data_IF_061521503620
#
_entry.id   IF_061521503620
#
_cell.length_a   1.000
_cell.length_b   1.000
_cell.length_c   1.000
_cell.angle_alpha   90.00
_cell.angle_beta   90.00
_cell.angle_gamma   90.00
#
_symmetry.space_group_name_H-M   'P 1'
#
loop_
_entity.id
_entity.type
_entity.pdbx_description
1 polymer ?
#
# COMPACT_ATOMS: atom_id res chain seq x y z
N UNK A 1 45.01 19.28 -10.43
CA UNK A 1 44.09 18.63 -10.49
C UNK A 1 43.53 18.78 -12.09
N UNK A 2 44.24 18.86 -13.18
CA UNK A 2 43.77 18.96 -14.33
C UNK A 2 44.08 17.73 -15.45
N UNK A 3 43.14 16.71 -14.98
CA UNK A 3 43.78 15.37 -16.05
C UNK A 3 42.40 14.46 -16.48
N UNK A 4 41.23 15.57 -16.53
CA UNK A 4 39.84 15.21 -17.54
C UNK A 4 39.75 15.70 -18.49
N UNK A 5 40.39 16.36 -19.09
CA UNK A 5 40.24 16.77 -20.66
C UNK A 5 41.00 16.39 -21.32
N UNK A 6 41.84 14.89 -21.40
CA UNK A 6 42.22 14.16 -22.40
C UNK A 6 41.21 13.96 -23.46
N UNK A 7 40.74 14.74 -24.07
CA UNK A 7 39.71 14.56 -25.27
C UNK A 7 40.19 13.54 -26.18
N UNK A 8 39.39 12.24 -26.17
CA UNK A 8 39.31 11.76 -27.76
C UNK A 8 39.95 12.43 -28.80
N UNK A 9 41.12 12.53 -29.53
CA UNK A 9 41.64 13.65 -30.47
C UNK A 9 41.21 13.13 -31.65
N UNK A 10 39.99 13.03 -32.31
CA UNK A 10 39.02 13.17 -32.92
C UNK A 10 39.73 14.28 -34.32
N UNK A 11 40.80 14.33 -35.04
CA UNK A 11 41.32 15.49 -35.43
C UNK A 11 40.14 15.23 -36.57
N UNK A 12 39.13 15.43 -36.61
CA UNK A 12 38.00 15.77 -37.85
C UNK A 12 37.05 16.34 -37.19
N UNK A 13 36.81 17.48 -37.59
CA UNK A 13 35.88 18.46 -37.54
C UNK A 13 34.37 18.13 -37.51
N UNK A 14 33.98 17.20 -38.64
CA UNK A 14 33.05 16.57 -38.23
C UNK A 14 32.59 15.75 -37.62
N UNK A 15 33.18 15.18 -36.90
CA UNK A 15 32.89 14.13 -35.61
C UNK A 15 32.82 14.92 -34.58
N UNK A 16 33.76 16.19 -34.38
CA UNK A 16 33.41 16.98 -33.32
C UNK A 16 31.87 17.73 -33.37
N UNK A 17 31.45 18.11 -34.52
CA UNK A 17 30.25 18.85 -34.47
C UNK A 17 28.82 17.79 -34.34
N UNK A 18 28.89 16.43 -34.55
CA UNK A 18 28.28 15.33 -34.37
C UNK A 18 28.59 14.91 -32.87
N UNK A 19 29.83 15.05 -32.04
CA UNK A 19 29.67 14.08 -30.62
C UNK A 19 28.69 15.34 -29.72
N UNK A 20 29.03 16.90 -30.55
CA UNK A 20 28.86 17.87 -29.77
C UNK A 20 27.15 18.14 -29.75
N UNK A 21 26.50 17.52 -30.75
CA UNK A 21 24.76 17.25 -30.88
C UNK A 21 24.29 16.47 -30.68
N UNK A 22 24.76 15.40 -30.85
CA UNK A 22 24.26 13.86 -30.20
C UNK A 22 24.58 13.42 -28.56
N UNK A 23 25.59 13.99 -28.64
CA UNK A 23 25.73 13.61 -26.83
C UNK A 23 24.78 14.39 -25.66
N UNK A 24 24.30 15.70 -26.31
CA UNK A 24 23.56 16.34 -25.26
C UNK A 24 22.27 15.74 -25.38
N UNK A 25 21.88 15.40 -26.79
CA UNK A 25 20.47 14.99 -27.25
C UNK A 25 19.92 13.39 -26.14
N UNK A 26 21.72 13.05 -26.37
CA UNK A 26 21.28 10.91 -25.64
C UNK A 26 20.84 11.48 -23.76
N UNK A 27 21.96 12.23 -23.65
CA UNK A 27 21.76 13.31 -22.02
C UNK A 27 19.96 13.28 -22.00
N UNK A 28 19.46 14.34 -22.50
CA UNK A 28 18.42 14.59 -22.39
C UNK A 28 17.34 13.72 -22.70
N UNK A 29 17.32 12.31 -23.67
CA UNK A 29 16.59 11.68 -23.52
C UNK A 29 16.54 10.44 -22.50
N UNK A 30 17.94 9.90 -21.63
CA UNK A 30 18.26 8.87 -20.64
C UNK A 30 17.37 9.92 -19.70
N UNK A 31 17.13 11.50 -19.53
CA UNK A 31 16.54 12.00 -17.86
C UNK A 31 14.94 12.17 -18.36
N UNK A 32 14.62 12.56 -19.75
CA UNK A 32 13.10 12.46 -20.22
C UNK A 32 12.32 10.50 -19.64
N UNK A 33 13.51 9.32 -20.30
CA UNK A 33 13.11 8.70 -20.07
C UNK A 33 12.83 7.78 -19.28
N UNK A 34 13.98 8.20 -17.66
CA UNK A 34 14.04 8.13 -16.29
C UNK A 34 12.97 8.77 -15.68
N UNK A 35 12.89 10.13 -16.03
CA UNK A 35 11.66 10.82 -15.24
C UNK A 35 9.94 10.39 -15.23
N UNK A 36 10.26 10.19 -16.71
CA UNK A 36 8.69 9.22 -17.19
C UNK A 36 8.79 7.92 -16.47
N UNK A 37 9.55 6.92 -16.10
CA UNK A 37 8.93 5.78 -15.81
C UNK A 37 8.94 5.50 -14.24
N UNK A 38 9.74 7.21 -13.40
CA UNK A 38 9.25 7.36 -12.21
C UNK A 38 7.96 7.60 -11.79
N UNK A 39 7.45 9.03 -12.81
CA UNK A 39 6.33 9.38 -12.58
C UNK A 39 5.19 8.37 -13.12
N UNK A 40 4.74 6.93 -14.07
CA UNK A 40 4.44 6.16 -14.44
C UNK A 40 3.99 5.45 -13.07
N UNK A 41 5.44 4.84 -12.23
CA UNK A 41 5.38 4.09 -11.25
C UNK A 41 4.52 4.63 -10.22
N UNK A 42 4.59 6.01 -9.67
CA UNK A 42 3.82 6.86 -8.79
C UNK A 42 2.74 6.84 -9.06
N UNK A 43 2.56 6.96 -9.89
CA UNK A 43 1.10 7.11 -10.42
C UNK A 43 0.14 5.50 -10.41
N UNK A 44 0.59 4.20 -10.72
CA UNK A 44 0.13 2.99 -10.68
C UNK A 44 0.38 2.56 -9.26
N UNK A 45 1.14 3.01 -8.30
CA UNK A 45 1.40 2.56 -7.15
C UNK A 45 0.26 3.18 -6.08
N UNK A 46 -0.15 4.51 -6.41
CA UNK A 46 -1.48 5.51 -5.43
C UNK A 46 -2.75 4.47 -6.31
N UNK A 47 -2.88 4.20 -7.23
CA UNK A 47 -3.83 3.88 -7.77
C UNK A 47 -4.22 2.40 -6.99
N UNK A 48 -3.50 1.55 -7.12
CA UNK A 48 -3.77 0.20 -6.53
C UNK A 48 -4.12 0.26 -4.47
N UNK A 49 -3.00 1.61 -4.12
CA UNK A 49 -3.50 1.83 -3.17
C UNK A 49 -4.83 2.30 -2.97
N UNK A 50 -5.12 3.29 -3.81
CA UNK A 50 -6.47 3.58 -3.52
C UNK A 50 -7.94 2.75 -4.11
N UNK A 51 -7.38 1.73 -4.70
CA UNK A 51 -8.47 0.79 -5.21
C UNK A 51 -8.70 -0.46 -4.01
N UNK A 52 -7.25 -1.09 -3.50
CA UNK A 52 -7.01 -2.03 -2.44
C UNK A 52 -7.80 -1.26 -1.21
N UNK A 53 -8.13 0.31 -1.00
CA UNK A 53 -8.38 0.79 0.21
C UNK A 53 -10.11 0.47 -0.03
N UNK A 54 -10.43 0.77 -1.17
CA UNK A 54 -12.13 0.83 -1.52
C UNK A 54 -12.39 -0.84 -1.51
N UNK A 55 -11.58 -1.65 -1.78
CA UNK A 55 -11.67 -3.01 -1.78
C UNK A 55 -11.88 -3.35 0.16
N UNK A 56 -11.00 -3.01 0.67
CA UNK A 56 -10.78 -3.56 2.46
C UNK A 56 -12.13 -2.76 3.35
N UNK A 57 -12.43 -1.74 2.39
CA UNK A 57 -13.49 -0.89 3.23
C UNK A 57 -14.76 -1.59 2.74
N UNK A 58 -15.21 -2.13 1.47
CA UNK A 58 -15.94 -3.06 1.52
C UNK A 58 -16.21 -4.63 2.02
N UNK A 59 -14.89 -4.66 2.15
CA UNK A 59 -14.89 -6.09 3.38
C UNK A 59 -14.96 -6.05 4.20
N UNK A 60 -14.32 -4.78 5.01
CA UNK A 60 -14.55 -4.46 6.53
C UNK A 60 -16.43 -4.62 6.57
N UNK A 61 -16.84 -4.08 5.81
CA UNK A 61 -18.36 -3.70 5.83
C UNK A 61 -19.20 -4.84 5.81
N UNK A 62 -18.77 -5.30 4.79
CA UNK A 62 -19.20 -7.20 4.68
C UNK A 62 -19.46 -8.02 6.06
N UNK A 63 -18.10 -7.83 6.36
CA UNK A 63 -17.68 -8.42 7.54
C UNK A 63 -18.39 -8.15 9.19
N UNK A 64 -18.49 -6.68 9.25
CA UNK A 64 -19.45 -5.83 9.93
C UNK A 64 -21.11 -6.49 9.86
N UNK A 65 -21.40 -6.70 8.74
CA UNK A 65 -22.72 -6.54 8.30
C UNK A 65 -23.13 -8.49 8.36
N UNK A 66 -22.45 -9.29 8.40
CA UNK A 66 -22.28 -10.25 9.01
C UNK A 66 -22.49 -10.78 10.57
N UNK A 67 -21.55 -10.08 11.18
CA UNK A 67 -21.18 -9.85 12.58
C UNK A 67 -22.49 -9.56 13.10
N UNK A 68 -23.62 -8.38 12.95
CA UNK A 68 -24.50 -8.17 13.11
C UNK A 68 -25.50 -9.23 13.34
N UNK A 69 -25.77 -9.74 11.71
CA UNK A 69 -26.53 -11.20 12.22
C UNK A 69 -26.08 -12.43 12.98
N UNK A 70 -25.08 -12.32 13.70
CA UNK A 70 -24.83 -13.35 14.68
C UNK A 70 -23.38 -13.56 14.42
N UNK A 71 -22.76 -13.40 15.19
CA UNK A 71 -20.75 -13.63 15.84
C UNK A 71 -20.65 -14.80 14.92
N UNK A 72 -19.86 -14.94 13.82
CA UNK A 72 -19.62 -16.65 13.26
C UNK A 72 -18.65 -17.04 14.46
N UNK A 73 -19.37 -18.02 14.69
CA UNK A 73 -18.65 -19.21 15.78
C UNK A 73 -16.79 -18.90 15.63
N UNK A 74 -16.12 -18.27 16.30
CA UNK A 74 -14.55 -18.13 16.33
C UNK A 74 -14.03 -19.07 15.07
N UNK A 75 -14.47 -20.46 15.13
CA UNK A 75 -14.32 -21.19 13.39
C UNK A 75 -14.16 -20.90 12.12
N UNK A 76 -15.43 -19.80 12.28
CA UNK A 76 -15.73 -19.69 11.22
C UNK A 76 -15.29 -18.36 10.77
N UNK A 77 -14.43 -17.62 11.89
CA UNK A 77 -13.55 -16.44 11.71
C UNK A 77 -12.71 -16.90 11.27
N UNK A 78 -12.29 -17.92 12.04
CA UNK A 78 -10.79 -18.79 11.65
C UNK A 78 -10.40 -19.05 10.29
N UNK A 79 -11.71 -19.63 9.88
CA UNK A 79 -11.69 -20.31 8.66
C UNK A 79 -11.51 -19.33 7.93
N UNK A 80 -12.23 -18.41 8.00
CA UNK A 80 -11.93 -17.39 6.82
C UNK A 80 -11.31 -16.06 7.09
N UNK A 81 -10.36 -16.18 8.10
CA UNK A 81 -9.19 -15.97 8.28
C UNK A 81 -8.03 -16.67 7.57
N UNK A 82 -8.17 -17.88 7.77
CA UNK A 82 -6.94 -18.69 7.06
C UNK A 82 -7.24 -18.76 5.26
N UNK A 83 -8.65 -18.78 5.47
CA UNK A 83 -8.72 -18.48 3.67
C UNK A 83 -7.77 -17.61 3.12
N UNK A 84 -8.01 -16.49 3.59
CA UNK A 84 -7.45 -15.10 3.35
C UNK A 84 -5.88 -15.05 3.52
N UNK A 85 -5.47 -15.74 4.87
CA UNK A 85 -3.78 -15.92 4.94
C UNK A 85 -2.76 -16.65 4.05
N UNK A 86 -3.87 -17.04 3.29
CA UNK A 86 -2.97 -17.51 1.63
C UNK A 86 -2.45 -16.48 0.84
N UNK A 87 -2.78 -15.34 1.73
CA UNK A 87 -2.76 -13.99 -0.11
C UNK A 87 -2.79 -12.62 0.73
N UNK A 88 -1.64 -12.62 1.97
CA UNK A 88 -1.24 -11.34 2.49
C UNK A 88 -1.71 -11.27 3.79
N UNK A 89 -0.64 -10.61 4.90
CA UNK A 89 -1.00 -10.45 6.43
C UNK A 89 -2.05 -9.35 6.97
N UNK A 90 -3.73 -9.84 6.42
CA UNK A 90 -4.64 -9.22 7.01
C UNK A 90 -5.13 -9.44 8.74
N UNK A 91 -4.90 -8.40 8.97
CA UNK A 91 -5.49 -8.52 10.58
C UNK A 91 -7.19 -7.82 10.95
N UNK A 92 -7.89 -8.45 11.55
CA UNK A 92 -9.02 -8.13 11.61
C UNK A 92 -8.85 -7.70 13.43
N UNK A 93 -9.54 -6.53 13.46
CA UNK A 93 -10.13 -6.59 15.03
C UNK A 93 -11.62 -5.82 15.26
N UNK A 94 -12.15 -6.52 16.46
CA UNK A 94 -13.43 -6.43 16.18
C UNK A 94 -13.35 -5.18 17.96
N UNK A 95 -13.41 -3.89 18.21
CA UNK A 95 -13.41 -3.32 19.17
C UNK A 95 -14.70 -2.86 19.89
N UNK A 96 -14.95 -2.43 20.73
CA UNK A 96 -15.78 -2.13 21.28
C UNK A 96 -16.30 -0.75 21.41
N UNK A 97 -16.88 0.56 21.83
CA UNK A 97 -17.46 2.02 22.13
C UNK A 97 -16.51 2.52 22.71
N UNK A 98 -15.32 1.96 23.62
CA UNK A 98 -14.20 2.80 24.23
C UNK A 98 -13.23 2.35 23.65
N UNK A 99 -13.19 1.38 22.30
CA UNK A 99 -12.23 1.08 21.38
C UNK A 99 -10.93 0.29 21.95
N UNK A 100 -11.22 -0.38 23.11
CA UNK A 100 -10.95 -2.03 23.43
C UNK A 100 -11.07 -2.94 22.18
N UNK A 101 -10.13 -3.57 22.08
CA UNK A 101 -10.15 -5.09 21.60
C UNK A 101 -10.50 -5.95 22.18
N UNK A 102 -11.75 -6.47 21.63
CA UNK A 102 -12.67 -7.63 22.19
C UNK A 102 -12.65 -8.87 21.12
N UNK A 103 -11.82 -8.70 20.45
CA UNK A 103 -11.20 -9.99 19.14
C UNK A 103 -9.98 -9.14 18.36
N UNK A 104 -8.62 -10.18 18.12
CA UNK A 104 -8.26 -9.91 17.42
C UNK A 104 -7.49 -11.01 16.55
N UNK A 105 -7.61 -11.58 15.01
CA UNK A 105 -7.57 -12.28 13.97
C UNK A 105 -6.70 -12.00 12.96
N UNK A 106 -6.14 -13.10 12.74
CA UNK A 106 -4.68 -13.01 11.68
C UNK A 106 -3.42 -12.19 12.23
N UNK A 107 -2.18 -11.43 11.32
CA UNK A 107 -1.04 -11.53 11.70
C UNK A 107 -1.18 -9.80 11.25
N UNK A 108 -1.00 -9.13 12.34
CA UNK A 108 -0.30 -7.57 12.29
C UNK A 108 -0.25 -7.32 14.02
N UNK A 109 0.52 -5.36 13.62
CA UNK A 109 0.65 -5.19 14.59
C UNK A 109 -0.03 -4.96 15.73
N UNK A 110 0.67 -5.41 17.56
CA UNK A 110 0.18 -5.04 18.37
C UNK A 110 -0.90 -3.38 18.65
N UNK A 111 -0.09 -2.70 18.18
CA UNK A 111 -0.20 -1.00 18.22
C UNK A 111 -2.06 -0.88 18.26
N UNK A 112 -2.42 0.27 19.40
CA UNK A 112 -3.75 0.24 19.36
C UNK A 112 -4.26 1.24 18.11
N UNK A 113 -5.60 0.88 18.54
CA UNK A 113 -6.24 1.51 17.08
C UNK A 113 -6.34 3.06 17.46
N UNK A 114 -6.61 3.52 16.40
CA UNK A 114 -6.78 5.17 16.40
C UNK A 114 -8.71 5.60 17.06
N UNK A 115 -8.54 6.09 18.16
CA UNK A 115 -9.75 5.68 19.51
C UNK A 115 -10.79 7.22 18.57
N UNK A 116 -10.15 8.03 17.88
CA UNK A 116 -11.22 9.87 17.25
C UNK A 116 -11.48 8.63 16.05
N UNK A 117 -11.02 8.04 15.38
CA UNK A 117 -11.96 7.17 14.22
C UNK A 117 -13.26 6.66 14.80
N UNK A 118 -12.45 5.62 15.85
CA UNK A 118 -13.79 4.60 16.93
C UNK A 118 -15.22 5.52 16.93
N UNK A 119 -14.36 6.63 17.74
CA UNK A 119 -15.69 7.44 17.94
C UNK A 119 -16.31 7.87 16.62
N UNK A 120 -16.08 8.10 15.76
CA UNK A 120 -16.87 8.65 14.53
C UNK A 120 -17.94 7.62 14.29
N UNK A 121 -17.74 6.28 14.44
CA UNK A 121 -18.62 5.43 14.39
C UNK A 121 -19.24 5.27 12.46
N UNK A 122 -18.12 5.48 12.06
CA UNK A 122 -18.28 5.51 10.23
C UNK A 122 -17.70 4.72 9.57
N UNK A 123 -17.84 3.94 8.62
CA UNK A 123 -17.42 3.13 7.82
C UNK A 123 -16.45 4.20 6.88
N UNK A 124 -14.34 4.32 7.10
CA UNK A 124 -13.84 5.13 6.79
C UNK A 124 -12.88 3.91 6.49
N UNK A 125 -12.12 4.30 5.29
CA UNK A 125 -10.63 3.82 5.12
C UNK A 125 -9.29 4.71 5.08
N UNK A 126 -8.70 4.42 5.62
CA UNK A 126 -7.55 5.40 5.43
C UNK A 126 -5.82 4.49 5.62
N UNK A 127 -5.10 5.14 5.01
CA UNK A 127 -3.61 5.20 5.46
C UNK A 127 -3.17 5.71 6.30
N UNK A 128 -2.70 4.87 7.58
CA UNK A 128 -1.95 5.09 8.74
C UNK A 128 -0.56 4.04 8.75
N UNK A 129 0.72 4.87 9.09
CA UNK A 129 1.66 4.03 9.76
C UNK A 129 2.10 3.86 10.83
N UNK A 130 2.07 2.39 11.18
CA UNK A 130 2.17 1.65 12.00
C UNK A 130 3.13 1.43 12.65
N UNK A 131 3.99 1.62 13.26
CA UNK A 131 5.35 1.02 13.62
C UNK A 131 6.27 0.78 12.30
N UNK A 132 5.92 2.10 11.40
CA UNK A 132 7.14 2.57 10.38
C UNK A 132 6.92 1.87 8.83
N UNK A 133 5.44 0.66 9.57
CA UNK A 133 4.87 0.18 8.16
C UNK A 133 3.72 1.05 7.84
N UNK A 134 3.70 1.25 6.47
CA UNK A 134 2.22 1.57 5.98
C UNK A 134 1.09 0.26 5.85
N UNK A 135 -0.34 0.36 6.29
CA UNK A 135 -1.50 -0.11 6.40
C UNK A 135 -2.36 0.62 5.98
N UNK A 136 -3.11 0.34 5.29
CA UNK A 136 -4.72 0.12 4.53
C UNK A 136 -5.33 0.01 5.69
N UNK A 137 -6.37 0.82 6.26
CA UNK A 137 -6.88 0.29 7.81
C UNK A 137 -8.07 1.13 7.32
N UNK A 138 -9.46 -0.37 7.03
CA UNK A 138 -10.65 -0.01 7.10
C UNK A 138 -11.52 -0.60 8.24
N UNK A 139 -12.03 1.01 8.68
CA UNK A 139 -12.98 0.96 9.76
C UNK A 139 -14.46 0.57 9.34
N UNK A 140 -15.48 -0.48 9.89
CA UNK A 140 -16.81 -0.69 9.97
C UNK A 140 -17.44 -0.32 11.10
N UNK A 141 -18.21 0.11 11.17
CA UNK A 141 -19.43 -0.28 12.94
C UNK A 141 -20.49 -0.99 12.51
N UNK A 142 -20.42 -1.97 13.45
CA UNK A 142 -21.53 -3.40 13.16
C UNK A 142 -22.99 -2.69 13.49
N UNK A 143 -24.10 -2.86 13.02
CA UNK A 143 -24.84 -2.73 13.19
C UNK A 143 -25.75 -3.22 14.56
N UNK A 144 -26.47 -2.27 15.05
CA UNK A 144 -27.23 -2.33 16.43
C UNK A 144 -26.35 -2.83 17.30
N UNK A 145 -25.41 -2.84 17.52
CA UNK A 145 -23.80 -3.15 18.62
C UNK A 145 -23.44 -2.07 18.62
N UNK A 146 -22.67 -1.76 19.82
CA UNK A 146 -21.54 -0.99 20.05
C UNK A 146 -19.81 -0.77 19.47
N UNK A 147 -20.47 -2.06 18.87
CA UNK A 147 -18.50 -2.40 17.93
C UNK A 147 -18.52 -2.02 16.72
N UNK A 148 -16.93 -2.34 17.05
CA UNK A 148 -16.26 -1.44 15.33
C UNK A 148 -15.62 -2.31 15.01
N UNK A 149 -15.61 -3.11 13.46
CA UNK A 149 -14.98 -3.83 13.26
C UNK A 149 -13.20 -2.62 12.04
N UNK A 150 -12.57 -3.51 12.35
CA UNK A 150 -11.33 -2.58 11.55
C UNK A 150 -10.29 -3.70 11.19
N UNK A 151 -10.39 -3.46 9.74
CA UNK A 151 -9.70 -4.52 8.96
C UNK A 151 -8.00 -3.81 8.48
N UNK A 152 -6.90 -4.23 8.94
CA UNK A 152 -5.35 -3.91 8.41
C UNK A 152 -5.08 -4.10 7.99
N UNK A 153 -4.43 -4.04 6.41
CA UNK A 153 -4.12 -5.08 5.54
C UNK A 153 -2.21 -3.84 4.86
N UNK A 154 -1.15 -4.41 5.07
CA UNK A 154 0.07 -4.18 4.78
C UNK A 154 0.01 -3.85 3.60
N UNK A 155 0.54 -2.30 3.01
CA UNK A 155 0.57 -1.82 1.59
C UNK A 155 1.80 -2.48 1.31
N UNK A 156 2.56 -3.05 1.82
CA UNK A 156 3.50 -3.48 1.62
C UNK A 156 3.38 -5.06 0.91
N UNK A 157 2.57 -5.83 1.08
CA UNK A 157 1.99 -6.93 0.04
C UNK A 157 1.41 -6.56 -0.94
N UNK A 158 1.08 -5.76 -0.81
CA UNK A 158 0.35 -4.79 -2.51
C UNK A 158 1.41 -4.86 -3.47
N UNK A 159 2.38 -4.10 -2.77
CA UNK A 159 3.44 -3.53 -3.53
C UNK A 159 4.54 -4.43 -4.10
N UNK A 160 4.94 -5.26 -3.63
CA UNK A 160 6.00 -6.28 -3.29
C UNK A 160 5.82 -7.23 -4.99
N UNK A 161 4.59 -7.88 -5.13
CA UNK A 161 4.63 -8.62 -6.45
C UNK A 161 5.43 -7.78 -7.38
N UNK A 162 4.94 -6.43 -7.28
CA UNK A 162 5.21 -5.15 -8.13
C UNK A 162 7.00 -5.08 -8.49
N UNK A 163 7.63 -5.21 -7.49
CA UNK A 163 9.14 -5.15 -7.24
C UNK A 163 9.42 -6.55 -7.59
N UNK A 164 9.20 -7.48 -7.98
CA UNK A 164 9.52 -8.62 -8.21
C UNK A 164 9.39 -8.91 -9.80
N UNK A 165 8.76 -8.41 -10.37
CA UNK A 165 8.63 -8.43 -11.82
C UNK A 165 9.63 -7.50 -12.43
N UNK A 166 9.84 -6.78 -11.33
CA UNK A 166 11.10 -5.51 -11.95
C UNK A 166 12.75 -6.50 -12.32
N UNK A 167 12.89 -7.51 -11.61
CA UNK A 167 14.06 -8.07 -11.08
C UNK A 167 14.10 -9.19 -12.26
N UNK A 168 13.10 -9.67 -12.76
CA UNK A 168 13.27 -11.06 -13.89
C UNK A 168 13.18 -10.24 -14.99
#
# INVERSE_FOLDING_TARGET
MTWLTSALRLRNLRTQVMLWTVLPLTILLIVASLAGIGTHQASMRRLAVDENQRLAMIMARSLALNAADGLPEPSVLDALLKLESTTHATQVLLLDDAGQTLFAGGQGPAAPVNGEVVRQRRAVGRLETIEGAEYIVAYAPVPDLPWQLVLREPVAAIAEPLIRFEQA
#
